data_IF_051034660607
#
_entry.id   IF_051034660607
#
_cell.length_a   1.000
_cell.length_b   1.000
_cell.length_c   1.000
_cell.angle_alpha   90.00
_cell.angle_beta   90.00
_cell.angle_gamma   90.00
#
_symmetry.space_group_name_H-M   'P 1'
#
loop_
_entity.id
_entity.type
_entity.pdbx_description
1 polymer ?
#
# COMPACT_ATOMS: atom_id res chain seq x y z
N UNK A 1 -10.20 -69.00 71.67
CA UNK A 1 -10.29 -67.38 72.26
C UNK A 1 -9.40 -66.46 71.34
N UNK A 2 -10.17 -65.61 70.80
CA UNK A 2 -9.18 -64.20 69.92
C UNK A 2 -10.03 -64.10 69.03
N UNK A 3 -10.67 -63.36 68.14
CA UNK A 3 -11.31 -63.15 67.59
C UNK A 3 -10.29 -62.34 66.62
N UNK A 4 -9.63 -62.35 65.39
CA UNK A 4 -9.17 -61.28 64.66
C UNK A 4 -10.16 -60.76 63.45
N UNK A 5 -10.55 -59.08 63.70
CA UNK A 5 -11.63 -58.59 62.63
C UNK A 5 -10.08 -58.02 61.71
N UNK A 6 -10.90 -58.69 60.46
CA UNK A 6 -10.16 -58.06 59.08
C UNK A 6 -10.99 -57.08 59.03
N UNK A 7 -10.14 -55.69 58.89
CA UNK A 7 -10.52 -54.64 58.38
C UNK A 7 -10.10 -54.25 56.67
N UNK A 8 -11.32 -54.66 56.03
CA UNK A 8 -11.80 -54.82 54.64
C UNK A 8 -11.64 -52.43 54.13
N UNK A 9 -10.14 -52.18 53.90
CA UNK A 9 -9.97 -51.03 53.34
C UNK A 9 -10.58 -50.90 52.06
N UNK A 10 -11.72 -50.01 51.93
CA UNK A 10 -12.15 -50.04 50.36
C UNK A 10 -11.61 -48.85 49.81
N UNK A 11 -10.38 -49.29 48.51
CA UNK A 11 -9.82 -48.03 47.72
C UNK A 11 -10.67 -47.29 47.10
N UNK A 12 -11.76 -46.17 47.05
CA UNK A 12 -12.83 -45.58 46.38
C UNK A 12 -11.70 -44.74 45.33
N UNK A 13 -11.95 -45.94 44.11
CA UNK A 13 -11.23 -45.14 43.00
C UNK A 13 -12.04 -43.86 41.92
N UNK A 14 -11.34 -42.51 42.70
CA UNK A 14 -12.41 -41.30 41.87
C UNK A 14 -11.87 -42.00 40.30
N UNK A 15 -12.75 -42.30 39.75
CA UNK A 15 -12.86 -41.76 38.31
C UNK A 15 -12.76 -40.61 37.59
N UNK A 16 -11.81 -39.53 38.00
CA UNK A 16 -12.43 -38.13 37.41
C UNK A 16 -12.23 -38.05 35.51
N UNK A 17 -13.84 -38.04 35.13
CA UNK A 17 -14.01 -37.60 33.38
C UNK A 17 -13.49 -36.71 33.02
N UNK A 18 -12.03 -36.70 32.83
CA UNK A 18 -12.24 -34.55 31.93
C UNK A 18 -12.86 -35.07 30.59
N UNK A 19 -14.27 -34.59 30.54
CA UNK A 19 -14.40 -33.94 29.74
C UNK A 19 -13.58 -32.50 28.97
N UNK A 20 -12.74 -33.42 27.77
CA UNK A 20 -12.65 -32.29 27.00
C UNK A 20 -13.45 -31.83 25.98
N UNK A 21 -14.09 -30.45 26.76
CA UNK A 21 -14.75 -30.27 25.67
C UNK A 21 -14.12 -29.50 24.40
N UNK A 22 -14.06 -30.43 23.56
CA UNK A 22 -13.71 -29.33 22.29
C UNK A 22 -14.71 -28.24 21.76
N UNK A 23 -14.12 -27.16 21.78
CA UNK A 23 -14.66 -26.28 21.76
C UNK A 23 -14.66 -26.22 19.77
N UNK A 24 -15.32 -26.44 18.87
CA UNK A 24 -15.49 -26.73 18.27
C UNK A 24 -15.41 -24.88 17.29
N UNK A 25 -14.56 -24.08 16.94
CA UNK A 25 -14.90 -22.82 16.77
C UNK A 25 -15.68 -23.18 15.45
N UNK A 26 -16.93 -23.06 15.03
CA UNK A 26 -17.62 -22.64 14.53
C UNK A 26 -17.05 -21.60 13.92
N UNK A 27 -16.42 -21.82 12.60
CA UNK A 27 -15.84 -20.54 11.60
C UNK A 27 -17.20 -20.16 10.80
N UNK A 28 -17.77 -19.11 11.70
CA UNK A 28 -19.10 -18.16 11.07
C UNK A 28 -18.65 -17.53 9.93
N UNK A 29 -18.94 -18.15 8.88
CA UNK A 29 -18.40 -16.93 7.47
C UNK A 29 -19.40 -15.99 7.85
N UNK A 30 -18.89 -14.67 7.79
CA UNK A 30 -19.58 -13.57 7.69
C UNK A 30 -20.29 -13.50 6.47
N UNK A 31 -20.92 -12.69 6.59
CA UNK A 31 -21.86 -12.26 4.94
C UNK A 31 -20.86 -10.97 4.25
N UNK A 32 -20.28 -11.52 3.42
CA UNK A 32 -19.63 -10.47 2.34
C UNK A 32 -21.19 -9.69 1.52
N UNK A 33 -20.95 -8.20 1.92
CA UNK A 33 -21.75 -7.32 1.13
C UNK A 33 -21.36 -6.24 0.38
N UNK A 34 -22.42 -5.32 0.09
CA UNK A 34 -21.62 -4.38 -1.03
C UNK A 34 -22.15 -3.09 -0.97
N UNK A 35 -22.09 -1.88 -0.43
CA UNK A 35 -22.12 -0.97 0.07
C UNK A 35 -22.37 0.72 -1.12
N UNK A 36 -22.79 1.02 -2.23
CA UNK A 36 -22.85 1.82 -2.78
C UNK A 36 -22.58 3.32 -1.80
N UNK A 37 -21.79 4.54 -1.57
CA UNK A 37 -21.48 5.50 -1.14
C UNK A 37 -21.90 6.72 -2.63
N UNK A 38 -22.83 7.90 -2.24
CA UNK A 38 -23.42 8.49 -3.12
C UNK A 38 -21.95 9.78 -2.77
N UNK A 39 -21.19 9.83 -3.15
CA UNK A 39 -20.13 10.61 -3.28
C UNK A 39 -19.65 11.05 -4.23
N UNK A 40 -19.20 12.40 -4.92
CA UNK A 40 -18.88 12.85 -6.15
C UNK A 40 -18.29 14.37 -5.67
N UNK A 41 -17.40 14.30 -6.80
CA UNK A 41 -16.50 15.81 -6.76
C UNK A 41 -15.33 15.55 -6.38
N UNK A 42 -14.58 14.59 -6.20
CA UNK A 42 -13.19 14.48 -5.97
C UNK A 42 -12.60 14.37 -6.98
N UNK A 43 -10.87 14.68 -6.69
CA UNK A 43 -9.94 14.61 -8.01
C UNK A 43 -8.70 14.13 -6.81
N UNK A 44 -9.16 13.87 -5.63
CA UNK A 44 -8.07 13.00 -4.88
C UNK A 44 -8.51 11.95 -4.07
N UNK A 45 -7.47 11.17 -3.96
CA UNK A 45 -8.05 9.93 -2.74
C UNK A 45 -7.27 9.98 -1.56
N UNK A 46 -7.48 9.57 -0.50
CA UNK A 46 -6.72 9.81 0.84
C UNK A 46 -7.08 9.13 1.78
N UNK A 47 -6.56 8.26 1.94
CA UNK A 47 -6.84 6.73 2.75
C UNK A 47 -5.89 6.64 4.14
N UNK A 48 -6.53 6.46 5.07
CA UNK A 48 -6.12 6.45 6.21
C UNK A 48 -6.43 5.08 7.07
N UNK A 49 -5.64 4.43 6.97
CA UNK A 49 -6.11 2.70 7.91
C UNK A 49 -5.20 1.98 7.18
N UNK A 50 -6.09 0.92 6.94
CA UNK A 50 -5.36 -0.59 6.02
C UNK A 50 -6.33 -0.75 4.96
N UNK A 51 -7.57 0.03 4.57
CA UNK A 51 -8.47 -1.01 3.72
C UNK A 51 -7.55 -0.69 2.24
N UNK A 52 -7.84 -1.81 1.15
CA UNK A 52 -7.36 -1.36 -0.27
C UNK A 52 -8.51 -1.11 -0.91
N UNK A 53 -7.81 -0.18 -2.08
CA UNK A 53 -8.50 0.63 -2.48
C UNK A 53 -8.43 0.53 -4.05
N UNK A 54 -9.00 -0.25 -4.74
CA UNK A 54 -8.98 -0.43 -6.66
C UNK A 54 -9.79 1.00 -6.98
N UNK A 55 -8.67 1.80 -8.22
CA UNK A 55 -8.92 2.88 -8.82
C UNK A 55 -9.31 2.90 -9.97
N UNK A 56 -10.44 3.21 -10.84
CA UNK A 56 -10.23 2.91 -12.08
C UNK A 56 -10.80 4.31 -12.77
N UNK A 57 -10.24 4.96 -13.55
CA UNK A 57 -10.45 6.34 -13.97
C UNK A 57 -11.78 6.32 -14.78
N UNK A 58 -13.03 6.86 -14.94
CA UNK A 58 -13.97 6.89 -15.98
C UNK A 58 -15.01 8.06 -15.47
N UNK A 59 -15.55 8.06 -16.48
CA UNK A 59 -15.78 9.49 -16.78
C UNK A 59 -17.62 9.90 -15.71
N UNK A 60 -17.20 8.85 -14.73
CA UNK A 60 -18.51 8.80 -13.39
C UNK A 60 -17.50 8.58 -12.66
N UNK A 61 -18.41 9.40 -10.87
CA UNK A 61 -18.30 9.21 -10.01
C UNK A 61 -18.68 8.16 -9.50
N UNK A 62 -17.93 6.71 -9.07
CA UNK A 62 -18.57 5.76 -8.07
C UNK A 62 -17.76 4.87 -6.71
N UNK A 63 -18.05 4.93 -5.60
CA UNK A 63 -17.49 4.46 -4.23
C UNK A 63 -18.18 3.65 -3.77
N UNK A 64 -17.68 2.02 -4.36
CA UNK A 64 -18.38 0.73 -3.39
C UNK A 64 -17.65 0.22 -2.87
N UNK A 65 -18.07 0.08 -1.47
CA UNK A 65 -17.44 -0.78 -0.71
C UNK A 65 -17.94 -2.18 -0.61
N UNK A 66 -16.79 -3.22 -0.32
CA UNK A 66 -17.57 -4.51 -0.47
C UNK A 66 -16.48 -5.74 0.63
N UNK A 67 -16.95 -6.22 1.38
CA UNK A 67 -16.58 -7.14 2.34
C UNK A 67 -16.79 -7.58 3.43
N UNK A 68 -16.71 -8.48 4.35
CA UNK A 68 -17.79 -8.78 5.33
C UNK A 68 -18.34 -7.78 6.09
N UNK A 69 -19.27 -7.83 6.44
CA UNK A 69 -20.34 -7.13 6.77
C UNK A 69 -19.91 -5.95 7.88
N UNK A 70 -19.59 -6.48 9.16
CA UNK A 70 -18.54 -6.00 10.36
C UNK A 70 -17.40 -5.19 9.64
N UNK A 71 -16.96 -5.21 9.00
CA UNK A 71 -15.87 -4.71 8.14
C UNK A 71 -16.20 -3.33 7.19
N UNK A 72 -17.39 -3.61 6.33
CA UNK A 72 -17.76 -2.32 5.38
C UNK A 72 -18.09 -1.69 6.25
N UNK A 73 -19.00 -1.68 7.56
CA UNK A 73 -20.16 -0.55 8.60
C UNK A 73 -18.47 -0.03 9.06
N UNK A 74 -17.85 -0.37 9.02
CA UNK A 74 -16.26 0.18 9.72
C UNK A 74 -15.45 1.26 9.16
N UNK A 75 -16.05 0.84 8.13
CA UNK A 75 -15.33 2.08 6.56
C UNK A 75 -16.23 3.15 6.66
N UNK A 76 -15.57 4.53 6.87
CA UNK A 76 -16.25 5.67 6.38
C UNK A 76 -15.27 6.14 5.18
N UNK A 77 -16.52 6.29 4.53
CA UNK A 77 -15.71 7.57 3.21
C UNK A 77 -16.69 8.56 3.40
N UNK A 78 -15.90 10.04 3.31
CA UNK A 78 -16.39 11.28 3.21
C UNK A 78 -15.58 11.82 2.29
N UNK A 79 -16.48 12.82 1.86
CA UNK A 79 -15.63 14.32 1.07
C UNK A 79 -14.94 15.26 2.07
N UNK A 80 -13.78 15.37 2.03
CA UNK A 80 -13.21 16.89 2.53
C UNK A 80 -11.81 17.78 1.25
N UNK A 81 -12.75 18.38 1.05
CA UNK A 81 -12.18 19.40 0.16
C UNK A 81 -12.52 18.68 -1.14
N UNK A 82 -10.90 17.86 -1.79
CA UNK A 82 -11.26 17.48 -3.26
C UNK A 82 -10.90 16.13 -3.40
N UNK A 83 -10.73 16.12 -1.98
CA UNK A 83 -10.26 14.66 -1.45
C UNK A 83 -11.29 13.99 -1.00
N UNK A 84 -11.57 12.26 -1.50
CA UNK A 84 -12.63 11.50 -1.23
C UNK A 84 -11.61 10.85 0.19
N UNK A 85 -11.81 10.88 1.25
CA UNK A 85 -10.85 10.47 2.62
C UNK A 85 -11.65 8.65 2.54
N UNK A 86 -10.87 8.01 2.65
CA UNK A 86 -11.41 6.84 3.09
C UNK A 86 -10.67 6.17 4.35
N UNK A 87 -11.80 5.88 5.71
CA UNK A 87 -10.57 5.47 6.94
C UNK A 87 -12.03 5.02 7.40
N UNK A 88 -10.65 3.74 8.47
CA UNK A 88 -11.37 3.32 9.81
C UNK A 88 -12.40 4.13 10.95
N UNK A 89 -13.12 3.61 11.30
CA UNK A 89 -14.41 4.30 12.42
C UNK A 89 -13.47 4.15 13.50
N UNK A 90 -13.18 4.63 14.48
CA UNK A 90 -12.44 5.10 15.58
C UNK A 90 -11.09 5.25 15.72
N UNK A 91 -9.96 5.90 16.87
CA UNK A 91 -8.83 5.60 16.64
C UNK A 91 -8.07 4.76 16.27
N UNK A 92 -7.14 4.90 15.17
CA UNK A 92 -6.05 3.71 15.42
C UNK A 92 -5.65 3.09 16.52
N UNK A 93 -6.45 2.05 17.11
CA UNK A 93 -6.42 0.94 18.23
C UNK A 93 -6.16 -0.13 17.12
N UNK A 94 -5.79 -1.08 17.68
CA UNK A 94 -5.25 -2.52 17.20
C UNK A 94 -6.84 -3.08 16.95
N UNK A 95 -7.06 -3.17 15.37
CA UNK A 95 -7.86 -3.89 15.46
C UNK A 95 -8.08 -5.10 15.22
N UNK A 96 -8.23 -6.41 16.27
CA UNK A 96 -7.89 -7.46 16.04
C UNK A 96 -8.06 -8.12 14.47
N UNK A 97 -6.77 -8.07 13.93
CA UNK A 97 -7.19 -9.03 12.58
C UNK A 97 -7.14 -10.85 12.91
N UNK A 98 -8.84 -10.93 12.95
CA UNK A 98 -8.94 -12.40 13.16
C UNK A 98 -8.22 -12.77 11.42
N UNK A 99 -7.27 -13.09 11.54
CA UNK A 99 -6.97 -14.56 10.34
C UNK A 99 -7.61 -15.24 10.25
N UNK A 100 -8.52 -15.00 9.54
CA UNK A 100 -10.02 -15.74 9.11
C UNK A 100 -9.90 -15.77 7.58
N UNK A 101 -10.17 -16.83 6.85
CA UNK A 101 -10.30 -16.71 5.18
C UNK A 101 -11.72 -16.07 4.76
N UNK A 102 -12.35 -14.72 5.44
CA UNK A 102 -13.16 -13.72 5.43
C UNK A 102 -12.64 -13.16 3.92
N UNK A 103 -13.27 -12.85 3.02
CA UNK A 103 -12.94 -12.28 1.79
C UNK A 103 -12.13 -10.50 2.02
N UNK A 104 -11.27 -9.91 1.48
CA UNK A 104 -10.43 -8.74 1.54
C UNK A 104 -11.59 -7.97 1.92
N UNK A 105 -11.64 -6.85 2.53
CA UNK A 105 -12.09 -5.33 2.53
C UNK A 105 -11.85 -4.55 1.40
N UNK A 106 -12.47 -4.32 0.46
CA UNK A 106 -12.19 -3.40 -0.63
C UNK A 106 -12.77 -2.83 -1.33
N UNK A 107 -12.25 -1.35 -1.46
CA UNK A 107 -12.79 -0.19 -2.03
C UNK A 107 -13.06 0.02 -3.15
N UNK A 108 -13.93 -0.05 -4.13
CA UNK A 108 -13.58 0.23 -5.65
C UNK A 108 -14.51 1.74 -5.74
N UNK A 109 -13.21 2.42 -6.56
CA UNK A 109 -13.12 3.86 -6.36
C UNK A 109 -13.12 4.09 -8.18
N UNK A 110 -14.45 5.01 -8.75
CA UNK A 110 -14.11 5.55 -10.20
C UNK A 110 -14.41 7.15 -10.09
N UNK A 111 -13.62 8.36 -10.74
CA UNK A 111 -13.89 9.48 -11.21
C UNK A 111 -13.20 10.03 -12.53
N UNK A 112 -13.92 11.17 -13.11
CA UNK A 112 -13.76 11.07 -14.25
C UNK A 112 -11.89 12.06 -14.29
N UNK A 113 -11.20 12.34 -13.29
CA UNK A 113 -9.91 12.95 -13.28
C UNK A 113 -9.19 12.21 -11.55
N UNK A 114 -8.37 12.42 -11.52
CA UNK A 114 -7.39 11.70 -10.31
C UNK A 114 -6.20 12.36 -10.43
N UNK A 115 -5.55 13.46 -9.66
CA UNK A 115 -4.91 14.47 -9.24
C UNK A 115 -3.90 14.34 -7.98
N UNK A 116 -4.12 12.58 -7.17
CA UNK A 116 -3.43 12.86 -5.38
C UNK A 116 -4.33 11.71 -5.59
N UNK A 117 -2.87 10.97 -4.86
CA UNK A 117 -3.19 9.57 -4.32
C UNK A 117 -2.40 9.49 -2.76
N UNK A 118 -3.20 9.87 -1.45
CA UNK A 118 -2.69 9.74 -0.12
C UNK A 118 -2.42 8.53 0.34
N UNK A 119 -1.67 7.89 0.77
CA UNK A 119 -1.94 6.55 1.52
C UNK A 119 -0.99 6.75 3.23
N UNK A 120 -2.18 7.03 3.84
CA UNK A 120 -1.25 6.97 5.15
C UNK A 120 -1.50 5.74 6.60
N UNK A 121 -0.95 4.70 6.28
CA UNK A 121 -1.04 3.17 6.95
C UNK A 121 -0.40 2.16 6.29
N UNK A 122 -1.20 0.84 6.46
CA UNK A 122 -0.79 -0.30 5.64
C UNK A 122 -1.93 -0.65 5.03
N UNK A 123 -2.72 -0.15 4.29
CA UNK A 123 -3.21 -0.41 3.22
C UNK A 123 -2.59 -0.62 2.00
N UNK A 124 -3.67 -0.87 0.97
CA UNK A 124 -3.10 -0.58 -0.50
C UNK A 124 -3.84 0.13 -1.45
N UNK A 125 -3.65 0.75 -2.32
CA UNK A 125 -3.99 1.51 -3.40
C UNK A 125 -3.16 0.79 -4.72
N UNK A 126 -4.26 0.18 -5.71
CA UNK A 126 -4.20 -0.36 -6.90
C UNK A 126 -4.90 0.42 -8.00
N UNK A 127 -4.14 0.29 -9.18
CA UNK A 127 -4.85 1.26 -10.68
C UNK A 127 -4.10 0.30 -11.31
N UNK A 128 -5.16 -0.71 -11.98
CA UNK A 128 -4.62 -1.92 -13.28
C UNK A 128 -4.97 -0.91 -14.58
N UNK A 129 -5.33 0.35 -14.52
CA UNK A 129 -5.56 1.08 -15.62
C UNK A 129 -4.85 2.05 -15.78
N UNK A 130 -5.27 2.85 -16.80
CA UNK A 130 -4.46 4.65 -17.15
C UNK A 130 -4.84 5.18 -16.30
N UNK A 131 -4.59 6.21 -15.99
CA UNK A 131 -5.09 7.50 -15.17
C UNK A 131 -3.86 7.99 -15.85
N UNK A 132 -4.91 9.33 -16.87
CA UNK A 132 -4.52 10.31 -17.90
C UNK A 132 -4.85 11.55 -17.04
N UNK A 133 -4.13 12.84 -16.27
CA UNK A 133 -4.42 13.54 -15.43
C UNK A 133 -3.07 14.77 -16.24
N UNK A 134 -3.09 16.33 -15.85
CA UNK A 134 -2.23 16.90 -15.47
C UNK A 134 -1.20 16.96 -14.76
N UNK A 135 -1.55 16.64 -13.59
CA UNK A 135 -0.55 16.21 -12.60
C UNK A 135 -0.90 15.38 -11.87
N UNK A 136 0.08 14.39 -11.14
CA UNK A 136 -0.18 13.61 -10.00
C UNK A 136 0.58 14.21 -9.06
N UNK A 137 0.05 13.64 -7.30
CA UNK A 137 0.81 13.69 -6.44
C UNK A 137 0.56 12.48 -5.58
N UNK A 138 1.34 11.54 -5.47
CA UNK A 138 1.59 10.21 -5.44
C UNK A 138 2.24 10.26 -3.78
N UNK A 139 1.56 9.76 -2.68
CA UNK A 139 2.33 9.88 -1.37
C UNK A 139 1.95 8.39 -0.50
N UNK A 140 2.81 8.15 0.06
CA UNK A 140 2.77 7.05 0.87
C UNK A 140 3.69 7.03 2.32
N UNK A 141 2.42 7.15 3.23
CA UNK A 141 3.14 7.25 4.43
C UNK A 141 3.14 6.13 5.59
N UNK A 142 3.38 4.77 5.80
CA UNK A 142 3.32 3.52 6.39
C UNK A 142 3.95 2.81 5.94
N UNK A 143 3.34 1.27 5.97
CA UNK A 143 3.92 0.20 5.43
C UNK A 143 2.57 -0.38 4.38
N UNK A 144 1.94 0.00 3.89
CA UNK A 144 1.31 0.33 2.82
C UNK A 144 1.64 -0.28 1.65
N UNK A 145 1.27 -0.37 0.28
CA UNK A 145 1.89 -0.35 -1.13
C UNK A 145 1.09 0.02 -1.96
N UNK A 146 1.74 0.97 -3.11
CA UNK A 146 0.75 2.19 -4.23
C UNK A 146 1.26 1.14 -5.58
N UNK A 147 0.49 0.27 -6.06
CA UNK A 147 0.93 -0.03 -7.42
C UNK A 147 0.01 0.25 -8.89
N UNK A 148 -0.05 1.06 -9.53
CA UNK A 148 0.19 2.20 -10.63
C UNK A 148 0.52 1.37 -12.17
N UNK A 149 -0.59 0.63 -13.24
CA UNK A 149 -0.14 0.31 -14.00
C UNK A 149 -0.09 1.69 -15.15
N UNK A 150 -0.27 2.44 -15.12
CA UNK A 150 0.01 3.29 -16.24
C UNK A 150 -0.28 4.68 -16.06
N UNK A 151 0.15 5.84 -15.89
CA UNK A 151 0.22 7.45 -15.92
C UNK A 151 0.65 8.19 -17.10
N UNK A 152 -0.12 8.82 -17.45
CA UNK A 152 0.19 10.11 -18.38
C UNK A 152 -0.44 10.95 -17.70
N UNK A 153 0.85 12.31 -17.60
CA UNK A 153 0.84 13.63 -16.95
C UNK A 153 1.88 14.90 -17.36
N UNK A 154 1.65 15.80 -17.44
CA UNK A 154 2.49 16.75 -17.29
C UNK A 154 3.99 16.38 -16.31
N UNK A 155 3.36 16.43 -14.81
CA UNK A 155 3.97 16.45 -13.95
C UNK A 155 3.76 15.11 -12.72
N UNK A 156 4.74 14.52 -12.45
CA UNK A 156 4.52 13.35 -11.61
C UNK A 156 5.07 14.03 -9.80
N UNK A 157 5.03 13.63 -9.16
CA UNK A 157 5.60 14.01 -7.87
C UNK A 157 5.32 12.68 -6.75
N UNK A 158 6.58 12.01 -6.65
CA UNK A 158 5.83 10.66 -5.86
C UNK A 158 6.50 10.89 -4.20
N UNK A 159 5.84 10.54 -3.22
CA UNK A 159 6.70 10.73 -1.56
C UNK A 159 6.29 9.46 -1.20
N UNK A 160 7.84 8.82 -0.42
CA UNK A 160 7.66 7.34 0.25
C UNK A 160 8.14 7.77 1.53
N UNK A 161 7.57 8.12 3.07
CA UNK A 161 7.85 7.68 4.08
C UNK A 161 7.89 6.77 4.80
N UNK A 162 8.74 5.96 5.09
CA UNK A 162 8.22 4.53 5.59
C UNK A 162 8.71 3.31 4.65
N UNK A 163 7.81 2.25 5.19
CA UNK A 163 8.81 1.11 5.02
C UNK A 163 8.09 -0.04 3.38
N UNK A 164 7.36 0.71 3.27
CA UNK A 164 6.24 0.39 2.11
C UNK A 164 6.66 0.35 0.98
N UNK A 165 6.16 0.29 -0.25
CA UNK A 165 6.56 0.14 -1.46
C UNK A 165 5.87 1.00 -2.41
N UNK A 166 6.59 1.72 -3.46
CA UNK A 166 5.73 2.30 -4.85
C UNK A 166 6.50 1.95 -6.21
N UNK A 167 5.33 0.92 -6.91
CA UNK A 167 5.66 0.43 -8.19
C UNK A 167 4.48 1.25 -9.43
N UNK A 168 5.14 1.69 -9.97
CA UNK A 168 4.76 2.53 -11.11
C UNK A 168 5.30 1.70 -12.69
N UNK A 169 4.59 1.17 -13.00
CA UNK A 169 4.90 0.40 -14.37
C UNK A 169 5.09 0.89 -15.52
N UNK A 170 4.32 2.25 -15.97
CA UNK A 170 4.57 3.04 -16.68
C UNK A 170 4.14 4.31 -16.58
N UNK A 171 5.29 5.32 -16.39
CA UNK A 171 5.12 7.01 -16.53
C UNK A 171 5.56 7.98 -17.42
N UNK A 172 4.79 7.93 -18.49
CA UNK A 172 4.72 9.24 -19.46
C UNK A 172 4.71 10.55 -18.95
N UNK A 173 5.77 11.21 -18.80
CA UNK A 173 5.54 12.40 -17.92
C UNK A 173 6.75 13.27 -18.20
N UNK A 174 6.41 14.57 -18.52
CA UNK A 174 7.88 15.90 -18.67
C UNK A 174 8.62 16.00 -17.56
N UNK A 175 8.04 15.79 -16.37
CA UNK A 175 9.07 16.19 -14.99
C UNK A 175 8.46 15.03 -14.22
N UNK A 176 9.29 14.54 -13.31
CA UNK A 176 9.27 13.78 -12.48
C UNK A 176 10.26 13.98 -11.19
N UNK A 177 9.70 14.16 -9.56
CA UNK A 177 10.13 13.89 -8.63
C UNK A 177 9.91 12.95 -8.26
N UNK A 178 10.89 11.75 -7.31
CA UNK A 178 10.99 10.91 -6.20
C UNK A 178 11.39 10.87 -5.30
N UNK A 179 10.78 10.63 -4.06
CA UNK A 179 11.39 11.21 -2.79
C UNK A 179 11.52 10.02 -2.03
N UNK A 180 12.27 9.53 -1.11
CA UNK A 180 12.25 8.34 -0.36
C UNK A 180 12.63 8.43 0.71
N UNK A 181 12.12 8.45 1.97
CA UNK A 181 12.75 8.51 3.09
C UNK A 181 12.47 7.07 3.95
N UNK A 182 13.18 6.41 4.40
CA UNK A 182 12.91 5.06 4.85
C UNK A 182 13.54 3.85 4.69
N UNK A 183 13.15 2.73 4.65
CA UNK A 183 13.22 1.77 3.93
C UNK A 183 12.59 0.78 3.04
N UNK A 184 11.69 1.23 2.67
CA UNK A 184 11.35 0.73 1.79
C UNK A 184 11.60 0.94 0.37
N UNK A 185 10.73 0.55 -0.74
CA UNK A 185 11.34 0.54 -2.61
C UNK A 185 10.35 1.40 -3.43
N UNK A 186 11.20 2.29 -4.33
CA UNK A 186 10.43 2.82 -5.55
C UNK A 186 10.94 2.20 -6.61
N UNK A 187 9.88 2.05 -7.12
CA UNK A 187 10.14 0.98 -8.82
C UNK A 187 9.19 1.70 -9.85
N UNK A 188 10.40 2.69 -10.49
CA UNK A 188 10.08 3.86 -11.63
C UNK A 188 10.07 3.02 -13.37
N UNK A 189 9.37 3.12 -14.17
CA UNK A 189 9.81 2.89 -15.64
C UNK A 189 8.79 3.84 -16.10
N UNK A 190 10.20 4.88 -16.71
CA UNK A 190 9.53 6.26 -17.55
C UNK A 190 10.01 6.19 -18.71
N UNK A 191 8.77 6.95 -19.69
CA UNK A 191 8.97 7.25 -21.02
C UNK A 191 9.01 9.10 -21.24
N UNK A 192 9.30 9.64 -21.92
CA UNK A 192 9.22 10.61 -22.58
C UNK A 192 9.58 12.07 -21.39
N UNK A 193 10.48 11.66 -20.29
CA UNK A 193 10.59 12.14 -19.41
C UNK A 193 11.98 13.24 -19.85
N UNK A 194 11.72 14.64 -19.60
CA UNK A 194 12.68 15.75 -19.49
C UNK A 194 13.92 16.09 -18.48
N UNK A 195 12.61 16.30 -17.63
CA UNK A 195 13.72 16.28 -16.18
C UNK A 195 13.37 15.10 -14.99
N UNK A 196 14.20 14.22 -14.56
CA UNK A 196 13.77 13.22 -13.45
C UNK A 196 14.75 14.01 -12.50
N UNK A 197 14.39 13.98 -11.12
CA UNK A 197 15.07 14.06 -9.62
C UNK A 197 14.53 12.95 -8.63
N UNK A 198 15.44 12.04 -8.42
CA UNK A 198 15.61 11.10 -7.10
C UNK A 198 16.22 11.65 -6.09
N UNK A 199 15.88 11.07 -4.92
CA UNK A 199 16.06 11.50 -3.67
C UNK A 199 15.87 10.37 -3.25
N UNK A 200 17.01 10.02 -1.90
CA UNK A 200 16.74 9.07 -1.14
C UNK A 200 17.73 9.03 0.02
N UNK A 201 16.86 9.15 1.21
CA UNK A 201 17.19 9.28 2.53
C UNK A 201 16.51 8.23 3.16
N UNK A 202 17.77 7.22 3.36
CA UNK A 202 17.75 5.99 4.69
C UNK A 202 18.23 4.45 4.30
N UNK A 203 17.93 3.54 3.69
CA UNK A 203 18.25 2.51 3.92
C UNK A 203 17.33 1.06 2.57
N UNK A 204 16.53 2.00 1.91
CA UNK A 204 15.41 1.29 1.35
C UNK A 204 16.16 1.62 -0.28
N UNK A 205 16.06 1.28 -1.53
CA UNK A 205 15.84 1.32 -2.71
C UNK A 205 15.41 2.57 -3.57
N UNK A 206 15.98 3.47 -4.86
CA UNK A 206 14.91 3.53 -5.71
C UNK A 206 15.65 2.89 -6.91
N UNK A 207 14.57 2.20 -7.84
CA UNK A 207 15.18 1.91 -9.49
C UNK A 207 14.32 2.65 -10.41
N UNK A 208 15.05 3.42 -11.05
CA UNK A 208 14.54 3.70 -12.76
C UNK A 208 14.93 3.39 -13.88
N UNK A 209 14.16 2.77 -14.54
CA UNK A 209 14.08 2.56 -15.86
C UNK A 209 13.76 3.62 -17.04
N UNK A 210 15.02 4.47 -17.50
CA UNK A 210 14.35 5.16 -18.89
C UNK A 210 14.16 4.31 -19.48
N UNK A 211 13.08 4.91 -20.60
CA UNK A 211 12.73 4.30 -21.57
C UNK A 211 12.83 5.40 -22.99
N UNK A 212 12.44 5.58 -23.65
CA UNK A 212 12.11 6.09 -24.79
C UNK A 212 12.44 7.94 -24.58
N UNK A 213 13.08 8.65 -24.88
CA UNK A 213 13.56 10.35 -24.66
C UNK A 213 13.07 10.96 -23.21
N UNK A 214 14.07 10.09 -22.59
CA UNK A 214 14.44 10.54 -21.33
C UNK A 214 15.84 11.44 -21.33
N UNK A 215 15.86 12.73 -21.06
CA UNK A 215 16.48 13.43 -20.96
C UNK A 215 17.20 13.91 -20.21
N UNK A 216 16.90 13.91 -18.92
CA UNK A 216 18.27 14.74 -17.59
C UNK A 216 17.69 13.95 -16.47
N UNK A 217 18.55 13.15 -15.75
CA UNK A 217 18.20 12.54 -14.34
C UNK A 217 19.26 13.42 -13.18
N UNK A 218 18.77 13.69 -11.99
CA UNK A 218 19.43 14.26 -11.24
C UNK A 218 19.30 13.15 -9.85
N UNK A 219 20.76 12.32 -9.13
CA UNK A 219 19.96 11.73 -8.04
C UNK A 219 20.73 12.15 -6.68
N UNK A 220 20.16 12.58 -5.76
CA UNK A 220 20.83 12.44 -4.53
C UNK A 220 20.66 11.40 -3.71
N UNK A 221 21.51 10.94 -3.09
CA UNK A 221 21.46 9.56 -2.13
C UNK A 221 22.75 10.26 -0.57
N UNK A 222 21.47 10.11 0.48
CA UNK A 222 21.85 9.82 1.60
C UNK A 222 21.25 8.69 2.45
N UNK A 223 22.23 8.09 2.78
CA UNK A 223 22.20 7.03 3.52
C UNK A 223 22.68 5.53 2.75
N UNK A 224 22.48 4.50 3.40
CA UNK A 224 22.72 3.08 3.23
C UNK A 224 22.18 2.24 2.27
N UNK A 225 21.09 2.81 1.59
CA UNK A 225 20.18 2.08 0.37
C UNK A 225 20.77 2.67 -0.99
N UNK A 226 20.72 2.03 -1.86
CA UNK A 226 20.82 2.16 -3.80
C UNK A 226 19.86 3.02 -4.47
N UNK A 227 20.20 3.44 -5.38
CA UNK A 227 19.65 3.75 -6.21
C UNK A 227 20.29 3.24 -7.75
N UNK A 228 19.36 2.62 -8.62
CA UNK A 228 19.87 1.92 -9.20
C UNK A 228 19.28 2.63 -10.92
N UNK A 229 19.83 2.79 -11.60
CA UNK A 229 19.57 3.68 -13.09
C UNK A 229 19.68 2.47 -13.81
N UNK A 230 18.95 2.44 -15.54
CA UNK A 230 18.74 1.76 -16.10
C UNK A 230 18.05 2.48 -17.56
N UNK A 231 18.69 1.86 -18.85
CA UNK A 231 18.24 2.42 -19.81
C UNK A 231 19.23 3.83 -20.74
N UNK A 232 18.48 4.96 -21.13
CA UNK A 232 19.04 5.80 -21.62
C UNK A 232 19.07 7.32 -21.41
N UNK A 233 19.42 7.81 -21.40
CA UNK A 233 19.32 9.78 -20.84
C UNK A 233 20.75 10.07 -21.38
N UNK A 234 20.25 11.37 -21.51
CA UNK A 234 20.99 12.64 -22.50
C UNK A 234 22.13 12.93 -21.02
N UNK A 235 21.41 13.47 -20.13
CA UNK A 235 22.12 13.94 -18.85
C UNK A 235 22.51 13.54 -17.64
N UNK A 236 23.23 13.29 -17.16
CA UNK A 236 23.15 12.04 -15.53
C UNK A 236 24.15 13.31 -14.33
N UNK A 237 23.66 13.58 -13.18
CA UNK A 237 23.98 13.93 -12.38
C UNK A 237 23.70 13.13 -11.31
N UNK A 238 24.95 12.98 -10.05
CA UNK A 238 24.68 12.38 -8.94
C UNK A 238 25.02 13.55 -7.26
N UNK A 239 24.60 13.20 -6.59
CA UNK A 239 25.12 13.97 -5.38
C UNK A 239 25.27 12.58 -4.30
N UNK A 240 25.83 12.07 -3.61
CA UNK A 240 26.43 11.30 -2.44
C UNK A 240 26.99 11.09 -1.27
N UNK A 241 26.12 10.86 -0.28
CA UNK A 241 26.59 11.09 1.12
C UNK A 241 25.97 9.51 2.13
N UNK A 242 26.99 8.74 2.32
CA UNK A 242 26.74 7.44 3.30
C UNK A 242 27.22 6.14 2.09
N UNK A 243 26.93 5.11 2.79
CA UNK A 243 27.62 3.80 2.38
C UNK A 243 26.83 3.26 1.11
N UNK A 244 25.35 3.67 1.18
CA UNK A 244 24.67 3.09 -0.52
C UNK A 244 25.41 3.52 -1.95
N UNK A 245 24.46 3.19 -3.17
CA UNK A 245 25.43 3.36 -3.91
C UNK A 245 24.40 4.16 -5.13
N UNK A 246 25.28 4.51 -6.02
CA UNK A 246 24.08 4.55 -7.37
C UNK A 246 24.77 3.90 -8.49
N UNK A 247 24.06 3.35 -8.26
CA UNK A 247 24.46 2.18 -9.69
C UNK A 247 24.42 2.23 -11.30
N UNK A 248 24.79 2.61 -12.39
CA UNK A 248 24.66 3.28 -13.57
C UNK A 248 25.10 2.23 -14.44
N UNK A 249 25.93 0.64 -14.02
CA UNK A 249 26.28 0.14 -15.02
C UNK A 249 25.51 -0.39 -16.10
N UNK A 250 23.80 0.06 -16.12
CA UNK A 250 23.24 -0.32 -17.55
C UNK A 250 22.82 0.88 -17.79
N UNK A 251 23.16 2.39 -17.43
CA UNK A 251 23.08 3.68 -17.76
C UNK A 251 23.71 3.86 -18.85
N UNK A 252 23.08 4.54 -20.36
CA UNK A 252 23.66 4.63 -20.95
C UNK A 252 23.36 6.59 -21.33
N UNK A 253 24.55 7.14 -21.00
CA UNK A 253 24.45 8.90 -21.24
C UNK A 253 24.91 8.88 -22.85
N UNK A 254 24.08 9.64 -23.88
CA UNK A 254 24.14 9.64 -25.03
C UNK A 254 24.22 11.39 -24.95
N UNK A 255 24.84 12.45 -24.85
CA UNK A 255 24.39 13.82 -25.47
C UNK A 255 23.74 13.97 -26.61
#
# INVERSE_FOLDING_TARGET
>A
MRKSQFVMVGVMMVMAVMTTSCVTRQSVFEKTVTETRQIKGFEEIEINGSPTVCYTQADNFSVTVKGPESQVENIITEKSGKALVIRNKGKIGFVNFQLGDEGELTVYVTSPDLTGIRLNGSGDFISDRRIDTDKIDIMLRGSGDIDVKDVICDRCNVELIGSGDIDLDRVDTQDLSASLIGSGDIDLHLWNTADTRLALKGSGDIKATFHDNCDAVECELRGSGDIDLKGEVKHFSKEKSGSGDVSVGQLTVRP
#
